data_IF_445188237260
#
_entry.id   IF_445188237260
#
_cell.length_a   1.000
_cell.length_b   1.000
_cell.length_c   1.000
_cell.angle_alpha   90.00
_cell.angle_beta   90.00
_cell.angle_gamma   90.00
#
_symmetry.space_group_name_H-M   'P 1'
#
loop_
_entity.id
_entity.type
_entity.pdbx_description
1 polymer ?
#
# COMPACT_ATOMS: atom_id res chain seq x y z
N UNK A 1 -6.14 6.82 -9.54
CA UNK A 1 -5.77 5.29 -9.80
C UNK A 1 -4.90 5.08 -8.80
N UNK A 2 -4.82 4.05 -8.20
CA UNK A 2 -3.75 3.86 -7.21
C UNK A 2 -2.32 3.27 -7.98
N UNK A 3 -1.87 3.64 -7.97
CA UNK A 3 -0.17 3.79 -8.95
C UNK A 3 0.60 3.17 -8.28
N UNK A 4 1.44 2.12 -8.17
CA UNK A 4 2.33 1.01 -7.93
C UNK A 4 3.80 1.68 -7.90
N UNK A 5 4.15 1.85 -6.78
CA UNK A 5 5.16 2.16 -6.17
C UNK A 5 6.39 1.11 -6.11
N UNK A 6 6.07 -0.26 -5.91
CA UNK A 6 7.19 -1.07 -5.97
C UNK A 6 6.29 -2.18 -5.02
N UNK A 7 7.50 -3.46 -5.03
CA UNK A 7 6.43 -4.46 -4.48
C UNK A 7 7.90 -5.29 -4.20
N UNK A 8 7.41 -6.24 -2.89
CA UNK A 8 8.90 -6.88 -2.39
C UNK A 8 8.13 -8.20 -1.74
N UNK A 9 8.89 -9.46 -1.96
CA UNK A 9 8.21 -10.69 -1.67
C UNK A 9 8.76 -11.27 -0.19
N UNK A 10 7.71 -10.94 0.86
CA UNK A 10 8.31 -11.51 1.99
C UNK A 10 8.15 -12.79 2.70
N UNK A 11 9.48 -13.50 2.60
CA UNK A 11 9.78 -15.00 2.70
C UNK A 11 8.98 -15.85 3.96
N UNK A 12 8.91 -14.77 5.10
CA UNK A 12 8.85 -15.32 6.03
C UNK A 12 7.34 -15.49 6.24
N UNK A 13 6.26 -15.03 5.43
CA UNK A 13 4.60 -14.79 5.57
C UNK A 13 4.44 -15.34 4.14
N UNK A 14 4.69 -15.95 3.06
CA UNK A 14 4.27 -16.08 2.23
C UNK A 14 3.48 -15.00 1.30
N UNK A 15 3.89 -13.81 1.67
CA UNK A 15 3.48 -13.15 0.98
C UNK A 15 3.78 -11.68 0.22
N UNK A 16 3.17 -10.90 -0.14
CA UNK A 16 3.47 -9.83 -1.14
C UNK A 16 3.16 -8.57 -0.66
N UNK A 17 4.05 -7.69 0.31
CA UNK A 17 4.05 -6.34 0.31
C UNK A 17 3.89 -5.27 -0.62
N UNK A 18 3.05 -4.37 -1.08
CA UNK A 18 2.76 -3.70 -2.03
C UNK A 18 2.42 -1.79 -1.52
N UNK A 19 3.51 -1.57 -2.44
CA UNK A 19 3.59 0.16 -2.38
C UNK A 19 2.97 1.43 -2.77
N UNK A 20 1.85 1.80 -2.75
CA UNK A 20 1.02 2.42 -3.61
C UNK A 20 1.01 4.11 -3.56
N UNK A 21 0.88 5.31 -4.54
CA UNK A 21 0.68 6.49 -4.30
C UNK A 21 -1.25 5.90 -4.93
N UNK A 22 -1.91 6.98 -4.05
CA UNK A 22 -3.34 7.07 -4.04
C UNK A 22 -3.79 8.44 -5.34
N UNK A 23 -3.07 8.97 -5.60
CA UNK A 23 -2.85 10.27 -6.41
C UNK A 23 -3.99 11.12 -6.01
N UNK A 24 -5.12 11.04 -6.23
CA UNK A 24 -5.72 12.34 -5.52
C UNK A 24 -6.86 11.62 -4.20
N UNK A 25 -6.41 10.94 -3.75
CA UNK A 25 -7.45 10.16 -2.54
C UNK A 25 -6.62 10.18 -1.16
N UNK A 26 -7.03 10.12 -0.55
CA UNK A 26 -5.81 9.38 0.84
C UNK A 26 -6.71 8.86 1.91
N UNK A 27 -6.08 7.44 2.39
CA UNK A 27 -6.37 6.88 3.61
C UNK A 27 -6.33 7.00 4.69
N UNK A 28 -7.25 7.40 5.70
CA UNK A 28 -6.96 7.81 6.93
C UNK A 28 -5.80 9.24 6.80
N UNK A 29 -6.12 9.92 5.51
CA UNK A 29 -5.61 11.28 5.41
C UNK A 29 -4.06 10.95 4.75
N UNK A 30 -3.72 10.07 4.47
CA UNK A 30 -2.31 9.48 3.85
C UNK A 30 -2.58 8.88 2.85
N UNK A 31 -1.57 9.57 1.87
CA UNK A 31 -1.85 9.56 0.11
C UNK A 31 -0.69 8.42 -0.03
N UNK A 32 0.14 7.52 0.61
CA UNK A 32 0.66 6.85 -0.25
C UNK A 32 0.72 5.62 1.21
N UNK A 33 0.52 4.55 0.50
CA UNK A 33 0.16 3.29 1.70
C UNK A 33 0.98 1.79 1.46
N UNK A 34 1.53 1.33 2.23
CA UNK A 34 2.08 -0.21 1.95
C UNK A 34 1.10 -1.20 2.58
N UNK A 35 0.65 -2.30 1.64
CA UNK A 35 -0.40 -3.20 2.23
C UNK A 35 0.59 -4.85 2.37
N UNK A 36 0.25 -5.60 3.43
CA UNK A 36 0.72 -6.56 3.17
C UNK A 36 -0.41 -7.98 2.46
N UNK A 37 -0.13 -8.16 1.22
CA UNK A 37 -0.94 -8.74 0.89
C UNK A 37 -1.97 -8.28 -0.26
N UNK A 38 -2.65 -7.32 0.26
CA UNK A 38 -3.35 -6.27 -0.82
C UNK A 38 -3.12 -5.89 -1.71
N UNK A 39 -3.96 -6.25 -3.20
CA UNK A 39 -3.04 -5.76 -4.46
C UNK A 39 -3.99 -4.92 -4.93
N UNK A 40 -3.81 -3.64 -5.11
CA UNK A 40 -4.73 -2.49 -5.67
C UNK A 40 -4.29 -2.27 -6.99
N UNK A 41 -3.55 -2.81 -7.69
CA UNK A 41 -3.19 -2.93 -9.17
C UNK A 41 -4.41 -2.46 -10.10
N UNK A 42 -4.38 -1.44 -10.64
CA UNK A 42 -5.70 -1.01 -12.02
C UNK A 42 -6.66 -0.59 -11.11
N UNK A 43 -6.76 -0.31 -9.78
CA UNK A 43 -8.03 0.12 -9.28
C UNK A 43 -7.98 1.51 -9.13
N UNK A 44 -9.26 2.17 -9.25
CA UNK A 44 -9.59 3.68 -9.76
C UNK A 44 -9.20 3.84 -7.76
N UNK A 45 -9.21 5.54 -7.65
CA UNK A 45 -8.65 5.76 -6.20
C UNK A 45 -9.85 5.62 -5.47
N UNK A 46 -11.18 5.65 -5.43
CA UNK A 46 -12.27 5.20 -4.76
C UNK A 46 -12.38 3.75 -4.50
N UNK A 47 -12.32 2.87 -5.95
CA UNK A 47 -12.22 1.57 -5.56
C UNK A 47 -11.03 0.81 -4.78
N UNK A 48 -10.07 1.56 -5.00
CA UNK A 48 -8.67 0.88 -4.17
C UNK A 48 -9.35 1.89 -2.47
N UNK A 49 -10.00 2.69 -2.03
CA UNK A 49 -10.19 2.83 -0.97
C UNK A 49 -11.18 2.28 -0.56
N UNK A 50 -12.33 1.52 -1.01
CA UNK A 50 -13.33 0.65 -0.57
C UNK A 50 -12.60 -0.60 0.03
N UNK A 51 -11.67 -1.02 -1.25
CA UNK A 51 -10.58 -2.53 -1.14
C UNK A 51 -9.59 -2.15 0.52
N UNK A 52 -9.12 -1.07 0.81
CA UNK A 52 -8.29 -0.82 1.66
C UNK A 52 -9.15 -0.74 3.11
N UNK A 53 -10.35 0.05 2.83
CA UNK A 53 -11.53 0.00 4.45
C UNK A 53 -11.91 -1.75 4.61
N UNK A 54 -12.61 -1.93 3.36
CA UNK A 54 -12.69 -3.99 3.26
C UNK A 54 -11.37 -4.66 3.92
N UNK A 55 -10.09 -4.39 3.50
CA UNK A 55 -8.82 -4.95 3.87
C UNK A 55 -9.02 -5.16 5.51
N UNK A 56 -8.62 -6.63 5.73
CA UNK A 56 -8.45 -7.05 7.89
C UNK A 56 -6.95 -7.02 7.87
N UNK A 57 -6.00 -6.75 6.34
CA UNK A 57 -4.85 -7.45 7.08
C UNK A 57 -3.99 -6.04 7.10
N UNK A 58 -2.93 -6.05 7.56
CA UNK A 58 -1.72 -4.72 7.68
C UNK A 58 -1.75 -3.98 6.32
N UNK A 59 -1.99 -2.63 7.19
CA UNK A 59 -2.04 -1.52 5.80
C UNK A 59 -0.96 -0.26 6.69
N UNK A 60 -0.15 0.13 6.07
CA UNK A 60 0.62 1.41 6.99
C UNK A 60 0.73 2.61 5.84
N UNK A 61 -0.09 3.28 6.88
CA UNK A 61 -0.10 4.98 5.74
C UNK A 61 1.04 5.77 5.78
N UNK A 62 1.47 6.52 4.65
CA UNK A 62 2.82 7.71 4.77
C UNK A 62 2.03 9.02 4.40
N UNK A 63 2.84 9.73 4.86
CA UNK A 63 2.38 11.28 3.80
C UNK A 63 3.33 11.05 2.89
N UNK A 64 4.71 10.52 2.75
CA UNK A 64 5.67 11.03 1.48
C UNK A 64 5.85 9.60 1.49
N UNK A 65 6.32 10.05 -0.35
CA UNK A 65 6.53 8.69 -1.20
C UNK A 65 7.79 8.26 -0.76
N UNK A 66 8.47 8.88 -0.26
CA UNK A 66 10.11 8.32 0.31
C UNK A 66 10.05 7.32 1.37
N UNK A 67 9.11 7.99 2.33
CA UNK A 67 8.50 7.26 3.73
C UNK A 67 8.17 5.63 3.25
N UNK A 68 7.32 6.07 2.38
CA UNK A 68 6.41 4.17 1.95
C UNK A 68 7.59 3.51 1.07
N UNK A 69 8.14 3.98 0.23
CA UNK A 69 9.25 3.29 -0.45
C UNK A 69 10.49 2.93 0.59
N UNK A 70 10.77 3.14 1.86
CA UNK A 70 11.74 3.29 2.41
C UNK A 70 10.62 2.03 3.18
N UNK A 71 9.97 2.44 3.54
CA UNK A 71 9.34 1.21 4.27
C UNK A 71 9.31 -0.39 3.93
N UNK A 72 8.76 -0.53 2.51
CA UNK A 72 8.50 -1.37 1.36
C UNK A 72 10.03 -1.82 1.76
N UNK A 73 11.13 -1.26 1.75
CA UNK A 73 12.48 -2.13 1.50
C UNK A 73 12.89 -2.00 2.99
N UNK A 74 12.56 -2.00 3.98
CA UNK A 74 12.52 -2.47 5.26
C UNK A 74 12.32 -3.81 5.78
N UNK A 75 12.88 -5.14 6.04
CA UNK A 75 12.53 -6.51 5.81
C UNK A 75 11.57 -6.57 7.15
N UNK A 76 11.48 -5.33 8.04
CA UNK A 76 10.19 -5.85 9.27
C UNK A 76 9.22 -5.13 9.04
N UNK A 77 8.26 -6.28 8.33
CA UNK A 77 6.58 -6.01 8.06
C UNK A 77 5.76 -7.11 9.21
#
# INVERSE_FOLDING_TARGET
>A
MAILLGKVYDKTIEDMVFAYDLDRVTYFGKRYIVTHGCCLNTLSGDAALSELYSFGGEVRGFLTKKDAVGALNNVKW
#
